data_IF_010788706281
#
_entry.id   IF_010788706281
#
_cell.length_a   1.000
_cell.length_b   1.000
_cell.length_c   1.000
_cell.angle_alpha   90.00
_cell.angle_beta   90.00
_cell.angle_gamma   90.00
#
_symmetry.space_group_name_H-M   'P 1'
#
loop_
_entity.id
_entity.type
_entity.pdbx_description
1 polymer ?
#
# COMPACT_ATOMS: atom_id res chain seq x y z
N UNK A 1 0.11 1.52 -4.78
CA UNK A 1 -0.68 2.82 -4.89
C UNK A 1 0.04 3.90 -3.73
N UNK A 2 0.21 4.64 -4.68
CA UNK A 2 0.74 6.22 -4.28
C UNK A 2 -0.65 7.34 -4.00
N UNK A 3 -0.08 7.68 -2.48
CA UNK A 3 -1.11 8.75 -1.59
C UNK A 3 -0.34 10.34 -1.66
N UNK A 4 -0.89 11.27 -1.96
CA UNK A 4 -0.77 12.44 -1.43
C UNK A 4 -1.90 13.03 -0.55
N UNK A 5 -1.25 13.69 0.43
CA UNK A 5 -2.07 14.14 1.30
C UNK A 5 -1.79 15.73 1.55
N UNK A 6 -2.77 15.80 2.35
CA UNK A 6 -2.52 17.54 3.37
C UNK A 6 -1.40 17.61 4.08
N UNK A 7 -0.81 18.53 4.18
CA UNK A 7 0.82 18.86 4.90
C UNK A 7 0.07 18.80 6.38
N UNK A 8 0.84 17.99 6.56
CA UNK A 8 0.58 17.09 8.31
C UNK A 8 -0.09 16.60 8.87
N UNK A 9 -1.04 16.04 7.72
CA UNK A 9 -1.62 14.35 7.60
C UNK A 9 -1.31 13.31 7.25
N UNK A 10 0.02 13.17 7.33
CA UNK A 10 0.71 11.83 6.69
C UNK A 10 0.33 10.90 7.89
N UNK A 11 0.59 11.64 9.06
CA UNK A 11 0.55 10.55 10.21
C UNK A 11 -0.70 9.94 10.35
N UNK A 12 -1.98 10.45 10.29
CA UNK A 12 -3.34 10.24 10.77
C UNK A 12 -3.50 9.39 9.51
N UNK A 13 -3.54 9.77 7.88
CA UNK A 13 -3.84 8.83 7.06
C UNK A 13 -3.02 7.62 6.84
N UNK A 14 -1.85 7.41 6.99
CA UNK A 14 -0.98 6.20 7.72
C UNK A 14 -1.82 5.33 8.32
N UNK A 15 -2.07 5.80 9.81
CA UNK A 15 -2.98 4.72 10.63
C UNK A 15 -3.67 4.78 10.48
N UNK A 16 -5.01 5.51 9.83
CA UNK A 16 -6.36 4.92 9.02
C UNK A 16 -6.60 4.08 7.81
N UNK A 17 -5.29 4.04 7.07
CA UNK A 17 -4.48 2.99 6.26
C UNK A 17 -4.54 2.14 6.82
N UNK A 18 -4.00 1.83 7.73
CA UNK A 18 -3.36 0.48 7.99
C UNK A 18 -4.51 -0.36 8.38
N UNK A 19 -5.65 0.32 8.89
CA UNK A 19 -6.63 -0.86 9.39
C UNK A 19 -7.52 -0.96 7.88
N UNK A 20 -7.38 -0.07 7.02
CA UNK A 20 -7.88 -0.52 5.43
C UNK A 20 -8.06 -2.39 5.48
N UNK A 21 -9.05 -2.86 5.20
CA UNK A 21 -8.77 -4.75 4.61
C UNK A 21 -7.87 -4.78 3.58
N UNK A 22 -7.11 -5.60 2.98
CA UNK A 22 -6.12 -5.24 1.61
C UNK A 22 -4.94 -4.47 1.39
N UNK A 23 -4.64 -3.82 2.85
CA UNK A 23 -3.44 -3.11 3.12
C UNK A 23 -2.30 -3.64 3.65
N UNK A 24 -1.53 -4.38 2.86
CA UNK A 24 -0.51 -5.53 3.03
C UNK A 24 0.62 -4.57 4.02
N UNK A 25 1.10 -3.26 3.32
CA UNK A 25 1.61 -2.32 4.19
C UNK A 25 1.67 -1.44 3.40
N UNK A 26 1.71 0.13 4.64
CA UNK A 26 2.10 1.63 4.10
C UNK A 26 2.94 2.17 4.58
N UNK A 27 3.51 2.41 4.65
CA UNK A 27 5.32 3.84 4.79
C UNK A 27 4.90 4.69 4.11
N UNK A 28 5.21 6.00 4.87
CA UNK A 28 5.78 7.31 4.53
C UNK A 28 7.38 7.13 3.58
N UNK A 29 6.83 7.99 2.61
CA UNK A 29 8.20 8.02 1.88
C UNK A 29 8.55 9.71 1.66
N UNK A 30 9.82 9.80 0.97
CA UNK A 30 10.43 11.29 0.77
C UNK A 30 10.25 11.53 -0.67
N UNK A 31 9.34 11.94 -1.33
CA UNK A 31 8.89 12.15 -2.76
C UNK A 31 8.14 13.23 -2.92
N UNK A 32 7.38 13.11 -4.35
CA UNK A 32 6.32 14.07 -4.71
C UNK A 32 4.74 13.16 -4.38
N UNK A 33 4.81 11.79 -3.71
CA UNK A 33 3.88 11.49 -3.20
C UNK A 33 4.64 11.77 -1.28
N UNK A 34 3.83 11.10 -0.20
CA UNK A 34 3.52 11.14 0.81
C UNK A 34 3.89 9.75 1.29
N UNK A 35 2.72 8.98 1.10
CA UNK A 35 3.06 7.47 1.37
C UNK A 35 3.08 6.38 -0.09
N UNK A 36 3.71 5.51 0.68
CA UNK A 36 3.09 4.55 -0.71
C UNK A 36 2.54 3.32 0.23
N UNK A 37 1.58 2.52 -0.51
CA UNK A 37 0.76 1.43 0.10
C UNK A 37 1.07 0.31 -1.05
N UNK A 38 1.00 -0.96 -0.24
CA UNK A 38 1.10 -2.47 -1.15
C UNK A 38 -0.42 -2.76 -0.49
N UNK A 39 -0.97 -3.23 -2.06
CA UNK A 39 -2.28 -3.42 -1.55
C UNK A 39 -2.49 -5.14 -2.36
N UNK A 40 -2.90 -6.13 -1.72
CA UNK A 40 -3.33 -7.42 -2.01
C UNK A 40 -4.40 -7.78 -1.65
N UNK A 41 -5.65 -8.68 -3.20
CA UNK A 41 -6.28 -8.94 -3.01
C UNK A 41 -6.47 -10.05 -4.42
N UNK A 42 -7.65 -11.03 -4.35
CA UNK A 42 -8.05 -11.76 -5.05
C UNK A 42 -8.03 -10.94 -6.69
N UNK A 43 -8.97 -9.89 -7.04
CA UNK A 43 -9.10 -9.17 -8.18
C UNK A 43 -8.89 -7.82 -7.93
N UNK A 44 -8.70 -7.27 -8.85
CA UNK A 44 -7.98 -5.67 -8.95
C UNK A 44 -9.82 -4.92 -8.84
N UNK A 45 -11.16 -5.70 -9.07
CA UNK A 45 -12.53 -5.06 -8.57
C UNK A 45 -12.35 -5.04 -7.06
N UNK A 46 -12.02 -6.39 -6.66
CA UNK A 46 -12.00 -6.03 -5.17
C UNK A 46 -11.28 -4.95 -4.83
N UNK A 47 -9.74 -4.85 -5.05
CA UNK A 47 -9.16 -3.79 -4.42
C UNK A 47 -9.93 -2.67 -4.64
N UNK A 48 -10.24 -2.28 -5.80
CA UNK A 48 -11.11 -1.20 -6.28
C UNK A 48 -11.85 -0.71 -5.36
N UNK A 49 -13.12 -1.52 -4.85
CA UNK A 49 -14.27 -1.56 -4.23
C UNK A 49 -13.94 -1.22 -2.65
N UNK A 50 -12.91 -2.24 -2.50
CA UNK A 50 -12.86 -2.29 -0.71
C UNK A 50 -11.36 -1.65 -0.29
N UNK A 51 -10.77 -0.96 -0.87
CA UNK A 51 -9.53 0.04 -0.78
C UNK A 51 -9.79 0.94 -0.99
N UNK A 52 -9.50 1.30 -3.00
CA UNK A 52 -9.32 2.67 -3.66
C UNK A 52 -10.81 3.94 -2.73
N UNK A 53 -11.53 3.47 -2.87
CA UNK A 53 -12.92 4.26 -2.45
C UNK A 53 -12.94 4.29 -0.94
N UNK A 54 -11.96 3.43 -0.33
CA UNK A 54 -12.11 3.37 1.59
C UNK A 54 -10.92 4.52 1.68
N UNK A 55 -9.80 4.68 0.66
CA UNK A 55 -8.53 5.71 0.97
C UNK A 55 -9.15 6.98 0.47
N UNK A 56 -9.88 7.03 -0.44
CA UNK A 56 -10.19 8.44 -0.95
C UNK A 56 -11.39 9.03 -0.07
N UNK A 57 -11.94 8.63 0.55
CA UNK A 57 -12.89 8.92 1.88
C UNK A 57 -12.34 9.12 3.05
N UNK A 58 -10.25 8.71 3.23
CA UNK A 58 -9.89 9.33 4.46
C UNK A 58 -9.42 10.91 4.50
N UNK A 59 -9.53 11.46 5.10
CA UNK A 59 -9.34 12.77 5.74
C UNK A 59 -8.21 12.74 5.61
N UNK A 60 -7.98 14.10 5.25
CA UNK A 60 -6.14 14.72 4.66
C UNK A 60 -5.96 13.90 3.40
N UNK A 61 -6.53 12.86 2.40
CA UNK A 61 -6.09 12.56 1.48
C UNK A 61 -6.52 13.38 0.20
N UNK A 62 -5.21 13.54 -0.56
CA UNK A 62 -6.22 14.77 -1.87
C UNK A 62 -5.91 14.30 -2.85
N UNK A 63 -4.74 13.09 -3.30
CA UNK A 63 -4.44 12.30 -4.53
C UNK A 63 -4.44 11.04 -4.27
N UNK A 64 -5.06 10.07 -5.24
CA UNK A 64 -4.75 9.00 -4.98
C UNK A 64 -3.56 8.42 -6.54
N UNK A 65 -3.15 7.57 -6.93
CA UNK A 65 -2.63 6.60 -7.89
C UNK A 65 -2.52 5.13 -7.57
N UNK A 66 -3.52 4.69 -8.27
CA UNK A 66 -2.99 3.05 -8.30
C UNK A 66 -2.42 2.90 -9.19
N UNK A 67 -1.45 1.14 -9.09
CA UNK A 67 -0.10 0.97 -9.62
C UNK A 67 -0.43 -0.59 -9.51
N UNK A 68 -1.26 -0.51 -10.54
CA UNK A 68 -2.17 -2.41 -10.75
C UNK A 68 -0.93 -2.86 -11.16
N UNK A 69 -0.23 -4.00 -10.35
CA UNK A 69 0.99 -4.87 -11.00
C UNK A 69 0.40 -6.02 -12.11
N UNK A 70 0.38 -5.94 -13.34
CA UNK A 70 0.32 -6.37 -14.66
C UNK A 70 0.94 -7.68 -14.84
N UNK A 71 1.31 -8.56 -16.05
CA UNK A 71 1.44 -9.31 -16.30
C UNK A 71 3.03 -9.55 -15.84
N UNK A 72 3.29 -9.22 -14.69
CA UNK A 72 4.61 -9.80 -14.42
C UNK A 72 4.82 -11.58 -14.48
N UNK A 73 6.47 -11.50 -15.16
CA UNK A 73 6.40 -12.75 -15.18
C UNK A 73 6.79 -13.70 -13.59
N UNK A 74 5.93 -14.06 -12.95
CA UNK A 74 5.97 -14.50 -11.40
C UNK A 74 7.24 -14.72 -10.81
N UNK A 75 8.15 -15.52 -12.09
CA UNK A 75 9.35 -16.77 -12.33
C UNK A 75 10.37 -16.03 -10.96
N UNK A 76 10.38 -13.84 -10.91
CA UNK A 76 11.65 -13.67 -10.22
C UNK A 76 11.22 -13.06 -8.70
N UNK A 77 9.71 -13.13 -8.61
CA UNK A 77 9.00 -12.90 -7.31
C UNK A 77 9.01 -14.04 -6.07
N UNK A 78 8.91 -15.18 -6.81
CA UNK A 78 8.89 -15.91 -5.60
C UNK A 78 10.40 -16.34 -4.73
N UNK A 79 11.37 -16.04 -4.90
CA UNK A 79 12.87 -15.64 -4.95
C UNK A 79 12.89 -15.30 -3.63
N UNK A 80 12.10 -13.84 -4.09
CA UNK A 80 12.48 -12.87 -2.54
C UNK A 80 11.90 -13.19 -1.40
N UNK A 81 10.79 -13.90 -1.65
CA UNK A 81 9.56 -14.82 -0.16
C UNK A 81 10.07 -15.34 0.12
N UNK A 82 11.23 -16.27 -0.23
CA UNK A 82 12.11 -17.10 0.69
C UNK A 82 13.21 -16.88 1.15
N UNK A 83 13.51 -16.05 0.56
CA UNK A 83 14.90 -15.29 1.72
C UNK A 83 14.40 -14.46 2.49
N UNK A 84 13.49 -13.94 2.24
CA UNK A 84 13.36 -12.75 3.48
C UNK A 84 13.05 -13.31 5.10
N UNK A 85 12.11 -14.51 5.14
CA UNK A 85 11.08 -15.42 6.08
C UNK A 85 12.96 -16.22 6.75
N UNK A 86 14.11 -16.22 6.57
CA UNK A 86 15.31 -16.61 7.19
C UNK A 86 16.25 -15.49 8.09
N UNK A 87 15.62 -14.39 7.79
CA UNK A 87 16.46 -13.01 8.21
C UNK A 87 15.79 -12.84 9.61
N UNK A 88 14.45 -13.26 10.28
CA UNK A 88 13.97 -12.98 11.67
C UNK A 88 15.46 -13.34 12.83
N UNK A 89 16.11 -12.33 12.95
CA UNK A 89 16.78 -12.90 14.43
C UNK A 89 16.19 -13.23 15.72
N UNK A 90 15.52 -14.26 16.33
CA UNK A 90 15.29 -14.47 17.53
C UNK A 90 15.93 -13.68 18.54
N UNK A 91 15.02 -13.07 19.49
CA UNK A 91 15.52 -12.47 20.47
C UNK A 91 16.44 -13.68 21.65
#
# INVERSE_FOLDING_TARGET
>A
MLIQTEIGQVASVLAELRKLPLVVRADDVTGPYDIIALLEGETLEDIGRHVVEGVQVIDGVTRTLTCPLGHLRLDAYHSVRTQRASERPQP
#
